data_IF_317123637083
#
_entry.id   IF_317123637083
#
_cell.length_a   1.000
_cell.length_b   1.000
_cell.length_c   1.000
_cell.angle_alpha   90.00
_cell.angle_beta   90.00
_cell.angle_gamma   90.00
#
_symmetry.space_group_name_H-M   'P 1'
#
loop_
_entity.id
_entity.type
_entity.pdbx_description
1 polymer ?
#
# COMPACT_ATOMS: atom_id res chain seq x y z
N UNK A 1 -16.49 7.10 -21.11
CA UNK A 1 -16.03 7.85 -19.70
C UNK A 1 -16.56 8.65 -18.86
N UNK A 2 -16.68 8.16 -17.93
CA UNK A 2 -17.39 8.88 -17.02
C UNK A 2 -17.00 9.79 -15.74
N UNK A 3 -17.12 11.11 -15.73
CA UNK A 3 -16.24 12.36 -15.16
C UNK A 3 -15.69 11.26 -13.82
N UNK A 4 -16.27 10.75 -13.25
CA UNK A 4 -15.70 10.13 -11.88
C UNK A 4 -14.12 9.42 -12.26
N UNK A 5 -14.01 8.71 -13.69
CA UNK A 5 -12.41 8.20 -13.56
C UNK A 5 -11.65 9.44 -13.80
N UNK A 6 -12.14 9.92 -14.10
CA UNK A 6 -10.59 11.19 -14.66
C UNK A 6 -9.91 11.47 -12.86
N UNK A 7 -10.86 12.03 -12.20
CA UNK A 7 -10.45 12.58 -11.00
C UNK A 7 -10.15 11.47 -10.57
N UNK A 8 -10.14 10.30 -9.99
CA UNK A 8 -9.36 9.41 -9.67
C UNK A 8 -7.89 8.95 -10.55
N UNK A 9 -7.94 9.19 -11.78
CA UNK A 9 -6.71 9.15 -11.99
C UNK A 9 -5.44 10.08 -12.21
N UNK A 10 -5.98 11.82 -11.69
CA UNK A 10 -5.18 12.42 -11.90
C UNK A 10 -4.80 12.32 -10.10
N UNK A 11 -5.12 11.54 -9.40
CA UNK A 11 -4.73 11.34 -7.98
C UNK A 11 -3.64 10.48 -8.19
N UNK A 12 -3.64 9.43 -8.98
CA UNK A 12 -2.14 8.64 -9.58
C UNK A 12 -1.04 9.01 -10.03
N UNK A 13 -2.12 10.14 -11.05
CA UNK A 13 -0.44 10.64 -11.71
C UNK A 13 -0.11 11.91 -10.92
N UNK A 14 -0.42 12.36 -10.20
CA UNK A 14 0.06 13.51 -8.83
C UNK A 14 0.98 13.01 -8.10
N UNK A 15 1.34 11.90 -7.98
CA UNK A 15 2.07 11.48 -6.74
C UNK A 15 3.45 11.37 -7.08
N UNK A 16 4.34 11.94 -6.27
CA UNK A 16 5.78 12.46 -6.52
C UNK A 16 6.50 11.36 -5.64
N UNK A 17 6.39 10.30 -6.28
CA UNK A 17 7.77 9.34 -5.47
C UNK A 17 8.91 9.92 -5.13
N UNK A 18 9.37 10.75 -5.83
CA UNK A 18 10.64 11.21 -5.39
C UNK A 18 11.01 12.02 -3.67
N UNK A 19 10.21 11.98 -3.61
CA UNK A 19 9.65 12.94 -2.09
C UNK A 19 10.25 11.61 -1.11
N UNK A 20 10.13 10.04 -1.00
CA UNK A 20 10.11 9.38 -0.16
C UNK A 20 11.26 9.22 -0.05
N UNK A 21 12.61 9.77 -0.87
CA UNK A 21 14.06 8.93 -0.75
C UNK A 21 14.98 10.16 0.53
N UNK A 22 14.95 9.35 1.17
CA UNK A 22 15.82 10.32 2.36
C UNK A 22 17.43 10.05 2.92
N UNK A 23 18.21 10.47 3.07
CA UNK A 23 19.57 10.26 3.49
C UNK A 23 19.83 10.26 4.91
N UNK A 24 20.20 9.40 5.54
CA UNK A 24 20.54 9.21 7.21
C UNK A 24 21.69 8.68 7.42
N UNK A 25 22.39 9.35 8.87
CA UNK A 25 23.35 8.71 9.16
C UNK A 25 23.03 7.31 9.41
N UNK A 26 24.71 6.51 8.87
CA UNK A 26 24.50 5.20 9.43
C UNK A 26 24.49 4.66 10.90
N UNK A 27 24.54 5.42 11.52
CA UNK A 27 24.35 5.48 13.39
C UNK A 27 22.93 5.22 13.21
N UNK A 28 22.14 5.86 12.83
CA UNK A 28 20.69 5.98 12.76
C UNK A 28 20.46 4.48 12.80
N UNK A 29 20.80 4.08 11.31
CA UNK A 29 20.49 2.43 11.43
C UNK A 29 20.69 1.56 12.35
N UNK A 30 21.92 1.76 12.89
CA UNK A 30 22.14 0.62 13.98
C UNK A 30 21.23 0.72 15.29
N UNK A 31 20.78 2.27 15.66
CA UNK A 31 19.97 2.93 16.27
C UNK A 31 18.89 2.05 16.71
N UNK A 32 18.24 2.01 15.65
CA UNK A 32 17.12 1.75 15.19
C UNK A 32 16.82 0.12 14.75
N UNK A 33 18.08 -0.81 15.12
CA UNK A 33 17.73 -2.17 14.82
C UNK A 33 17.26 -2.48 12.94
N UNK A 34 17.34 -1.47 11.86
CA UNK A 34 17.38 -1.35 10.59
C UNK A 34 18.85 -1.48 10.21
N UNK A 35 18.33 -2.36 8.44
CA UNK A 35 19.39 -2.37 7.93
C UNK A 35 20.39 -1.02 7.33
N UNK A 36 22.09 -1.15 6.89
CA UNK A 36 22.42 0.17 6.55
C UNK A 36 21.58 0.34 5.34
N UNK A 37 21.87 1.81 4.73
CA UNK A 37 21.66 2.58 3.15
C UNK A 37 22.63 1.86 2.72
N UNK A 38 22.33 2.28 0.97
CA UNK A 38 23.25 2.54 0.37
C UNK A 38 24.11 3.67 0.26
N UNK A 39 25.57 3.93 0.52
CA UNK A 39 26.29 5.33 0.49
C UNK A 39 25.73 6.32 0.01
N UNK A 40 25.80 7.30 0.09
CA UNK A 40 25.19 8.59 -1.08
C UNK A 40 26.71 9.18 -1.74
N UNK A 41 27.14 9.06 -2.51
CA UNK A 41 27.88 9.51 -3.57
C UNK A 41 28.37 10.42 -2.85
N UNK A 42 27.70 11.70 -2.41
CA UNK A 42 29.27 13.29 -1.63
C UNK A 42 29.27 12.88 0.10
N UNK A 43 28.66 11.89 0.61
CA UNK A 43 28.96 11.82 2.10
C UNK A 43 28.68 10.17 2.41
N UNK A 44 29.39 9.40 1.96
CA UNK A 44 29.64 8.24 3.01
C UNK A 44 29.50 7.91 4.44
N UNK A 45 29.43 8.79 4.94
CA UNK A 45 28.60 8.53 6.30
C UNK A 45 27.16 8.48 6.82
N UNK A 46 26.30 9.11 5.39
CA UNK A 46 24.90 8.73 5.10
C UNK A 46 24.50 7.32 4.23
N UNK A 47 23.43 6.72 4.44
CA UNK A 47 23.01 5.48 3.83
C UNK A 47 21.55 5.94 3.34
N UNK A 48 21.55 6.55 2.34
CA UNK A 48 19.91 6.49 1.62
C UNK A 48 19.30 5.35 1.62
N UNK A 49 18.12 6.20 2.43
CA UNK A 49 16.99 5.27 2.38
C UNK A 49 15.38 5.77 1.96
N UNK A 50 14.32 5.16 1.95
CA UNK A 50 12.94 5.31 1.33
C UNK A 50 11.98 4.90 2.33
N UNK A 51 11.19 6.12 2.68
CA UNK A 51 10.60 6.02 3.24
C UNK A 51 9.14 5.16 3.36
N UNK A 52 8.51 4.33 4.00
CA UNK A 52 7.95 3.08 3.73
C UNK A 52 6.83 3.28 3.24
N UNK A 53 5.53 4.60 3.43
CA UNK A 53 4.46 4.86 2.73
C UNK A 53 4.57 4.78 1.03
N UNK A 54 5.81 6.00 1.06
CA UNK A 54 6.30 6.40 -0.18
C UNK A 54 7.05 4.66 -1.31
N UNK A 55 7.10 3.56 -0.29
CA UNK A 55 7.93 2.52 -1.18
C UNK A 55 6.32 1.60 -1.23
N UNK A 56 5.41 1.85 -0.03
CA UNK A 56 3.89 0.92 -0.52
C UNK A 56 2.98 2.18 -1.70
N UNK A 57 3.30 3.36 -1.99
CA UNK A 57 2.70 3.54 -3.12
C UNK A 57 3.34 3.28 -4.41
N UNK A 58 4.32 3.31 -4.57
CA UNK A 58 5.68 2.68 -5.31
C UNK A 58 5.17 1.21 -6.12
N UNK A 59 5.06 0.02 -5.11
CA UNK A 59 4.78 -1.33 -5.09
C UNK A 59 3.42 -1.46 -6.13
N UNK A 60 2.68 -0.43 -5.60
CA UNK A 60 0.91 -0.21 -5.76
C UNK A 60 0.78 0.11 -7.14
N UNK A 61 1.74 1.26 -7.60
CA UNK A 61 1.95 2.08 -8.68
C UNK A 61 2.24 0.71 -10.10
N UNK A 62 3.15 -0.43 -9.45
CA UNK A 62 3.75 -0.78 -10.42
C UNK A 62 2.81 -1.74 -10.74
N UNK A 63 1.71 -2.24 -9.53
CA UNK A 63 1.09 -3.68 -9.51
C UNK A 63 0.00 -2.54 -10.74
N UNK A 64 -0.65 -1.38 -10.34
CA UNK A 64 -1.35 -0.74 -11.01
C UNK A 64 -1.52 -1.04 -12.75
N UNK A 65 0.19 -0.64 -13.08
CA UNK A 65 0.55 -0.54 -14.39
C UNK A 65 0.68 -1.96 -14.87
N UNK A 66 1.13 -2.63 -14.44
CA UNK A 66 0.91 -4.02 -14.73
C UNK A 66 -0.05 -4.82 -15.49
N UNK A 67 -1.11 -4.34 -14.02
CA UNK A 67 -2.75 -4.81 -14.63
C UNK A 67 -3.39 -4.42 -15.63
N UNK A 68 -3.24 -2.61 -15.79
CA UNK A 68 -3.30 -1.89 -17.28
C UNK A 68 -2.58 -1.99 -18.44
N UNK A 69 -1.53 -2.74 -18.30
CA UNK A 69 -0.74 -3.17 -19.94
C UNK A 69 -1.21 -4.65 -19.99
N UNK A 70 -1.76 -5.70 -19.05
CA UNK A 70 -2.39 -6.97 -19.22
C UNK A 70 -3.51 -6.66 -19.90
N UNK A 71 -4.38 -5.51 -19.89
CA UNK A 71 -5.51 -5.13 -20.19
C UNK A 71 -5.51 -4.77 -21.91
N UNK A 72 -4.37 -4.03 -22.34
CA UNK A 72 -4.51 -3.36 -23.82
C UNK A 72 -4.81 -4.18 -24.99
N UNK A 73 -5.96 -4.45 -25.46
CA UNK A 73 -6.40 -4.77 -26.34
C UNK A 73 -7.31 -6.40 -26.12
N UNK A 74 -7.67 -6.56 -24.75
CA UNK A 74 -7.86 -7.54 -24.10
C UNK A 74 -9.74 -7.07 -23.98
N UNK A 75 -10.32 -8.20 -24.28
CA UNK A 75 -11.55 -8.02 -23.11
C UNK A 75 -10.99 -7.73 -21.62
N UNK A 76 -12.29 -6.65 -21.42
CA UNK A 76 -11.99 -6.55 -20.00
C UNK A 76 -12.58 -7.78 -19.02
N UNK A 77 -11.69 -8.44 -18.07
CA UNK A 77 -12.22 -9.36 -17.11
C UNK A 77 -13.55 -9.10 -16.18
N UNK A 78 -14.17 -10.04 -16.24
CA UNK A 78 -15.62 -9.98 -15.02
C UNK A 78 -15.86 -9.10 -14.24
N UNK A 79 -14.17 -8.59 -13.44
CA UNK A 79 -14.37 -8.11 -12.40
C UNK A 79 -13.42 -6.59 -12.48
N UNK A 80 -13.13 -6.41 -13.53
CA UNK A 80 -12.12 -5.34 -14.34
C UNK A 80 -13.02 -3.69 -13.39
N UNK A 81 -14.23 -3.78 -12.64
CA UNK A 81 -14.27 -2.94 -11.87
C UNK A 81 -14.07 -3.03 -10.61
N UNK A 82 -14.18 -4.09 -9.90
CA UNK A 82 -13.93 -4.67 -8.77
C UNK A 82 -12.13 -4.14 -8.36
N UNK A 83 -11.25 -4.76 -9.17
CA UNK A 83 -9.54 -4.22 -8.54
C UNK A 83 -9.44 -3.11 -8.95
N UNK A 84 -10.23 -2.44 -9.59
CA UNK A 84 -9.84 -1.02 -9.56
C UNK A 84 -9.91 -0.08 -8.36
N UNK A 85 -11.47 -0.57 -7.71
CA UNK A 85 -11.94 0.11 -6.57
C UNK A 85 -11.21 0.03 -6.06
N UNK A 86 -10.09 -1.19 -5.35
CA UNK A 86 -9.61 -1.90 -4.74
C UNK A 86 -7.86 -1.28 -4.83
N UNK A 87 -7.69 -0.92 -5.89
CA UNK A 87 -6.61 -0.28 -5.94
C UNK A 87 -6.28 0.93 -5.41
N UNK A 88 -7.80 1.84 -5.76
CA UNK A 88 -7.88 2.94 -5.19
C UNK A 88 -8.25 2.87 -3.87
N UNK A 89 -8.82 1.85 -3.02
CA UNK A 89 -9.02 2.43 -1.66
C UNK A 89 -7.58 1.47 -1.19
N UNK A 90 -6.80 0.83 -1.30
CA UNK A 90 -5.16 0.96 -1.08
C UNK A 90 -4.51 2.05 -0.96
N UNK A 91 -4.57 2.58 -2.37
CA UNK A 91 -4.14 4.19 -2.21
C UNK A 91 -4.46 5.03 -1.09
N UNK A 92 -5.78 5.28 -0.89
CA UNK A 92 -6.29 5.92 0.53
C UNK A 92 -5.58 5.15 1.40
N UNK A 93 -5.73 4.23 1.84
CA UNK A 93 -5.41 3.47 2.92
C UNK A 93 -3.73 3.52 3.08
N UNK A 94 -2.84 3.70 2.22
CA UNK A 94 -1.30 3.89 2.48
C UNK A 94 -1.34 5.43 2.10
N UNK A 95 -1.81 6.61 2.36
CA UNK A 95 -2.23 8.22 2.03
C UNK A 95 -2.60 8.08 3.44
N UNK A 96 -3.82 7.81 4.32
CA UNK A 96 -4.32 8.16 5.41
C UNK A 96 -3.71 7.49 6.63
N UNK A 97 -2.67 6.26 6.45
CA UNK A 97 -1.98 5.56 7.51
C UNK A 97 -0.41 6.22 6.55
N UNK A 98 0.12 7.10 6.44
CA UNK A 98 1.11 7.13 5.93
C UNK A 98 2.51 6.99 7.15
N UNK A 99 3.09 5.81 6.67
CA UNK A 99 4.52 5.27 7.35
C UNK A 99 5.50 5.94 7.18
N UNK A 100 6.08 6.68 7.99
CA UNK A 100 7.38 7.26 7.64
C UNK A 100 8.70 6.38 8.82
N UNK A 101 8.13 5.21 8.50
CA UNK A 101 9.73 4.36 9.03
C UNK A 101 10.52 4.44 7.63
N UNK A 102 11.48 4.89 7.78
CA UNK A 102 12.74 4.22 6.34
C UNK A 102 13.50 3.12 6.42
N UNK A 103 13.09 3.04 5.19
CA UNK A 103 13.69 1.26 4.76
C UNK A 103 14.95 1.68 4.09
N UNK A 104 16.05 0.65 4.37
CA UNK A 104 17.30 0.95 3.13
C UNK A 104 16.86 0.27 2.35
N UNK A 105 17.28 0.82 1.53
CA UNK A 105 18.06 0.74 0.09
C UNK A 105 18.73 -0.45 -0.34
N UNK A 106 19.40 -1.08 0.72
CA UNK A 106 20.03 -2.53 0.11
C UNK A 106 18.65 -3.59 0.37
N UNK A 107 17.75 -3.63 1.42
CA UNK A 107 17.15 -4.78 1.57
C UNK A 107 15.40 -3.76 1.83
N UNK A 108 15.24 -3.69 0.90
CA UNK A 108 13.59 -3.20 0.45
C UNK A 108 12.47 -3.79 0.69
N UNK A 109 12.54 -5.22 1.32
CA UNK A 109 11.90 -5.97 0.74
C UNK A 109 11.31 -6.51 2.21
N UNK A 110 11.63 -5.87 3.23
CA UNK A 110 10.69 -6.39 4.38
C UNK A 110 11.24 -6.11 5.52
N UNK A 111 11.59 -4.65 5.98
CA UNK A 111 11.78 -4.22 7.48
C UNK A 111 10.41 -4.71 8.05
N UNK A 112 10.88 -5.53 9.47
CA UNK A 112 9.50 -6.04 9.96
C UNK A 112 8.69 -4.93 10.75
N UNK A 113 7.49 -4.61 10.01
CA UNK A 113 6.48 -3.39 10.58
C UNK A 113 5.64 -3.74 12.10
N UNK A 114 5.96 -2.84 12.71
CA UNK A 114 5.29 -2.50 14.11
C UNK A 114 3.66 -2.40 13.82
N UNK A 115 2.95 -3.54 13.33
CA UNK A 115 1.48 -3.47 12.65
C UNK A 115 0.80 -3.35 14.44
N UNK A 116 0.01 -2.37 14.16
CA UNK A 116 -1.18 -2.26 14.93
C UNK A 116 -2.23 -3.47 15.60
N UNK A 117 -2.31 -3.78 16.78
CA UNK A 117 -3.49 -5.13 17.46
C UNK A 117 -4.02 -5.98 16.55
N UNK A 118 -3.82 -6.77 15.73
CA UNK A 118 -4.82 -7.44 14.67
C UNK A 118 -5.83 -7.83 15.90
N UNK A 119 -5.67 -8.45 16.55
CA UNK A 119 -6.54 -8.88 18.08
C UNK A 119 -7.82 -8.16 18.12
N UNK A 120 -7.33 -6.76 18.46
CA UNK A 120 -8.18 -6.01 18.54
C UNK A 120 -9.52 -5.41 18.11
N UNK A 121 -8.27 -5.71 16.10
CA UNK A 121 -9.68 -5.35 15.72
C UNK A 121 -10.92 -6.69 15.37
N UNK A 122 -10.35 -7.48 15.48
CA UNK A 122 -10.91 -8.84 15.39
C UNK A 122 -12.11 -8.78 16.59
N UNK A 123 -11.84 -8.67 17.56
CA UNK A 123 -12.47 -8.30 19.30
C UNK A 123 -13.68 -7.26 18.19
N UNK A 124 -13.50 -6.31 17.69
CA UNK A 124 -14.10 -4.76 17.90
C UNK A 124 -15.31 -5.81 16.51
N UNK A 125 -15.00 -6.73 15.72
CA UNK A 125 -15.31 -7.21 14.18
C UNK A 125 -16.89 -8.04 14.97
N UNK A 126 -16.03 -8.60 16.09
CA UNK A 126 -17.15 -9.94 16.76
C UNK A 126 -17.86 -9.19 17.10
N UNK A 127 -17.92 -8.26 18.18
CA UNK A 127 -18.54 -7.10 18.87
C UNK A 127 -20.03 -6.27 17.67
N UNK A 128 -19.35 -6.29 16.60
CA UNK A 128 -20.35 -5.62 15.19
C UNK A 128 -20.57 -6.58 14.66
N UNK A 129 -20.58 -7.72 14.86
CA UNK A 129 -20.89 -8.88 13.83
C UNK A 129 -22.55 -8.59 12.91
N UNK A 130 -22.16 -8.74 11.12
CA UNK A 130 -23.52 -8.79 10.67
C UNK A 130 -24.15 -9.85 10.64
N UNK A 131 -25.31 -10.69 10.58
CA UNK A 131 -25.85 -11.82 10.22
C UNK A 131 -25.68 -12.28 9.04
N UNK A 132 -25.93 -10.96 8.34
CA UNK A 132 -26.17 -11.07 7.01
C UNK A 132 -24.46 -11.18 5.71
N UNK A 133 -24.45 -11.57 4.60
CA UNK A 133 -23.11 -11.44 3.76
C UNK A 133 -23.72 -11.30 2.23
N UNK A 134 -23.21 -10.63 1.88
CA UNK A 134 -23.03 -10.67 -0.22
C UNK A 134 -22.35 -11.96 -0.42
N UNK A 135 -23.03 -12.57 -1.41
CA UNK A 135 -22.84 -14.14 -1.76
C UNK A 135 -22.83 -13.96 -3.11
N UNK A 136 -22.25 -13.91 -4.38
CA UNK A 136 -22.27 -13.26 -5.62
C UNK A 136 -23.65 -11.84 -6.05
N UNK A 137 -23.91 -11.18 -5.06
CA UNK A 137 -24.63 -9.83 -5.06
C UNK A 137 -26.00 -10.61 -4.44
N UNK A 138 -26.04 -11.83 -4.34
CA UNK A 138 -27.24 -12.05 -3.01
C UNK A 138 -27.09 -12.24 -1.56
N UNK A 139 -28.01 -11.86 -0.69
CA UNK A 139 -28.30 -11.90 0.63
C UNK A 139 -28.03 -13.09 0.74
N UNK A 140 -26.98 -13.32 1.88
CA UNK A 140 -26.97 -14.61 2.72
C UNK A 140 -26.54 -14.92 4.31
N UNK A 141 -27.52 -15.20 4.68
CA UNK A 141 -27.63 -15.37 6.38
C UNK A 141 -26.64 -16.19 6.93
N UNK A 142 -25.59 -15.61 7.51
CA UNK A 142 -24.19 -16.10 8.17
C UNK A 142 -24.79 -17.80 8.80
N UNK A 143 -23.93 -19.10 9.28
CA UNK A 143 -24.15 -19.55 9.77
C UNK A 143 -24.16 -19.80 11.07
N UNK A 144 -23.41 -18.88 11.88
CA UNK A 144 -23.31 -17.90 12.96
C UNK A 144 -24.36 -17.79 13.90
N UNK A 145 -25.41 -16.92 12.66
CA UNK A 145 -26.76 -16.67 13.38
C UNK A 145 -28.07 -17.64 12.29
N UNK A 146 -27.82 -18.82 12.40
CA UNK A 146 -28.62 -19.65 12.03
C UNK A 146 -29.30 -20.62 12.85
#
# INVERSE_FOLDING_TARGET
VSSNSTIRDNHWDAFDFDRGWVALPHSWAHEHNASPGLNIPDDETKGLFILDAYHQMHCLTVIRSALYTMLRGEEAPPRELHWRHCLDFLRQEIECRADDTPLSTKHMDGSLRLCSSWAKMDEWAAEHESCWKKDNNVWVKKKLCS
#
